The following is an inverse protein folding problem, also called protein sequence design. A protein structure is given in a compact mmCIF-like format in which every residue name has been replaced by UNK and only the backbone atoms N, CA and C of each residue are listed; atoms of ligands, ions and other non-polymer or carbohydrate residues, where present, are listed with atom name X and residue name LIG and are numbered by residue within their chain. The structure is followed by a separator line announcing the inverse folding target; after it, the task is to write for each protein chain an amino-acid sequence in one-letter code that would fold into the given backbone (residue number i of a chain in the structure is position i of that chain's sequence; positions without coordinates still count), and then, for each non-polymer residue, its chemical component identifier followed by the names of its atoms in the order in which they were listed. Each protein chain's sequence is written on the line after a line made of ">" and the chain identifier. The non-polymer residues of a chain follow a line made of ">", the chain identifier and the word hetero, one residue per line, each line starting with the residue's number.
data_IF_836093596329
#
_entry.id   IF_836093596329
#
_cell.length_a   1.000
_cell.length_b   1.000
_cell.length_c   1.000
_cell.angle_alpha   90.00
_cell.angle_beta   90.00
_cell.angle_gamma   90.00
#
_symmetry.space_group_name_H-M   'P 1'
#
loop_
_entity.id
_entity.type
_entity.pdbx_description
1 polymer ?
#
# COMPACT_ATOMS: atom_id res chain seq x y z
N UNK A 1 30.20 8.95 -8.64
CA UNK A 1 31.55 10.18 -9.61
C UNK A 1 32.75 9.43 -9.01
N UNK A 2 33.90 8.76 -9.60
CA UNK A 2 34.96 7.97 -9.88
C UNK A 2 36.02 9.23 -9.32
N UNK A 3 36.99 9.08 -8.55
CA UNK A 3 37.80 9.69 -7.87
C UNK A 3 39.52 8.71 -8.02
N UNK A 4 40.38 9.35 -8.22
CA UNK A 4 41.35 8.81 -8.72
C UNK A 4 42.35 9.22 -7.70
N UNK A 5 43.41 8.26 -7.04
CA UNK A 5 44.72 8.78 -6.17
C UNK A 5 45.77 8.98 -7.11
N UNK A 6 45.81 10.08 -6.41
CA UNK A 6 47.46 11.14 -6.68
C UNK A 6 48.79 10.98 -5.90
N UNK A 7 49.46 10.20 -6.37
CA UNK A 7 50.86 10.14 -4.54
C UNK A 7 51.20 11.35 -5.12
N UNK A 8 51.19 11.57 -3.84
CA UNK A 8 51.92 13.44 -3.56
C UNK A 8 53.75 12.94 -3.06
N UNK A 9 54.73 13.42 -3.72
CA UNK A 9 56.12 13.47 -2.95
C UNK A 9 56.09 13.07 -1.63
N UNK A 10 54.99 13.90 -0.90
CA UNK A 10 55.38 13.78 1.07
C UNK A 10 54.74 12.38 1.30
N UNK A 11 54.17 11.56 0.30
CA UNK A 11 53.85 10.30 0.45
C UNK A 11 51.95 9.97 0.73
N UNK A 12 51.84 11.05 0.54
CA UNK A 12 50.04 11.58 0.74
C UNK A 12 49.05 11.17 -0.82
N UNK A 13 48.19 10.76 -0.69
CA UNK A 13 47.32 10.38 -1.74
C UNK A 13 46.34 11.66 -1.51
N UNK A 14 46.51 12.14 -3.17
CA UNK A 14 44.92 13.42 -3.17
C UNK A 14 44.47 12.77 -4.07
N UNK A 15 43.10 12.65 -3.41
CA UNK A 15 41.65 12.46 -3.95
C UNK A 15 41.56 13.52 -5.49
N UNK A 16 41.49 12.67 -6.69
CA UNK A 16 41.30 14.00 -7.55
C UNK A 16 40.52 13.45 -8.97
N UNK A 17 39.70 14.14 -9.10
CA UNK A 17 38.59 13.55 -10.00
C UNK A 17 38.85 14.19 -11.98
N UNK A 18 37.93 13.24 -12.17
CA UNK A 18 38.48 13.45 -13.94
C UNK A 18 38.06 14.87 -14.25
N UNK A 19 37.47 15.54 -13.44
CA UNK A 19 37.05 17.13 -13.82
C UNK A 19 38.20 18.12 -13.85
N UNK A 20 39.51 17.42 -13.20
CA UNK A 20 40.78 18.12 -12.56
C UNK A 20 41.90 17.47 -13.69
N UNK A 21 41.64 16.45 -14.48
CA UNK A 21 42.93 16.18 -15.36
C UNK A 21 43.39 17.10 -15.84
N UNK A 22 44.86 17.15 -16.22
CA UNK A 22 46.35 18.12 -16.88
C UNK A 22 45.49 19.55 -15.76
N UNK A 23 45.09 19.56 -14.75
CA UNK A 23 45.43 21.26 -13.71
C UNK A 23 46.98 21.11 -12.82
N UNK A 24 46.63 21.64 -12.17
CA UNK A 24 47.79 21.52 -10.85
C UNK A 24 46.45 21.76 -9.58
N UNK A 25 46.82 20.56 -8.22
CA UNK A 25 46.04 20.49 -7.29
C UNK A 25 47.06 21.10 -6.03
N UNK A 26 46.96 21.53 -5.12
CA UNK A 26 47.55 21.66 -3.70
C UNK A 26 47.10 20.46 -2.76
N UNK A 27 48.46 19.97 -2.30
CA UNK A 27 48.46 19.02 -1.77
C UNK A 27 47.93 19.08 -0.32
N UNK A 28 46.68 18.70 0.09
CA UNK A 28 46.22 18.90 1.72
C UNK A 28 46.82 18.68 2.97
N UNK A 29 48.07 17.81 3.06
CA UNK A 29 49.40 17.61 3.63
C UNK A 29 50.25 18.44 3.80
N UNK A 30 50.89 18.83 2.33
CA UNK A 30 51.91 19.00 2.89
C UNK A 30 52.00 20.90 1.86
N UNK A 31 50.69 20.89 1.12
CA UNK A 31 50.32 22.69 0.56
C UNK A 31 51.59 22.75 -0.80
N UNK A 32 51.78 21.56 -1.08
CA UNK A 32 52.94 21.68 -2.21
C UNK A 32 51.98 21.48 -3.50
N UNK A 33 51.64 22.08 -4.35
CA UNK A 33 50.99 22.17 -5.90
C UNK A 33 52.12 20.96 -6.45
N UNK A 34 50.99 20.24 -6.71
CA UNK A 34 51.21 18.66 -7.64
C UNK A 34 50.64 18.73 -8.97
N UNK A 35 51.31 18.50 -9.96
CA UNK A 35 50.53 18.47 -11.43
C UNK A 35 50.03 17.32 -11.84
N UNK A 36 48.59 17.28 -12.02
CA UNK A 36 47.33 16.72 -12.01
C UNK A 36 47.87 15.74 -13.67
N UNK A 37 47.85 14.31 -13.82
CA UNK A 37 48.16 14.22 -15.11
C UNK A 37 47.10 14.03 -16.32
N UNK A 38 47.45 14.03 -17.55
CA UNK A 38 46.27 14.19 -18.56
C UNK A 38 45.39 13.17 -18.36
N UNK A 39 44.34 13.54 -18.81
CA UNK A 39 42.83 12.38 -18.83
C UNK A 39 43.25 10.90 -19.47
N UNK A 40 44.45 11.19 -20.41
CA UNK A 40 44.36 9.78 -20.77
C UNK A 40 45.75 8.83 -19.39
N UNK A 41 45.88 9.70 -18.90
CA UNK A 41 47.81 9.06 -17.98
C UNK A 41 46.46 8.65 -16.64
N UNK A 42 45.36 9.33 -16.67
CA UNK A 42 44.87 9.26 -15.16
C UNK A 42 44.46 7.95 -15.06
N UNK A 43 43.23 6.93 -16.13
CA UNK A 43 43.08 5.78 -16.10
C UNK A 43 43.99 4.80 -15.57
N UNK A 44 45.30 5.32 -15.81
CA UNK A 44 46.39 4.18 -14.93
C UNK A 44 46.74 4.55 -13.62
N UNK A 45 46.43 5.34 -12.87
CA UNK A 45 46.62 5.46 -11.08
C UNK A 45 45.52 4.87 -10.66
N UNK A 46 45.59 4.03 -9.33
CA UNK A 46 44.90 3.22 -8.78
C UNK A 46 43.41 3.98 -7.97
N UNK A 47 42.35 3.62 -8.88
CA UNK A 47 41.41 4.43 -8.40
C UNK A 47 41.00 4.20 -6.90
N UNK A 48 40.78 5.54 -5.90
CA UNK A 48 40.08 5.51 -5.14
C UNK A 48 39.56 4.27 -5.14
N UNK A 49 39.48 2.55 -5.17
CA UNK A 49 38.65 1.83 -4.57
C UNK A 49 37.35 2.53 -3.78
N UNK A 50 36.13 2.70 -3.83
CA UNK A 50 35.32 3.38 -2.88
C UNK A 50 35.53 1.98 -1.81
N UNK A 51 36.77 1.85 -0.53
CA UNK A 51 36.40 1.68 0.44
C UNK A 51 35.56 2.22 1.30
N UNK A 52 34.76 1.35 1.50
CA UNK A 52 34.31 0.42 2.70
C UNK A 52 34.44 1.59 3.88
N UNK A 53 33.47 2.41 4.01
CA UNK A 53 33.04 3.37 4.99
C UNK A 53 32.77 2.19 5.98
N UNK A 54 33.26 1.28 6.41
CA UNK A 54 33.41 0.88 7.72
C UNK A 54 32.34 1.53 9.04
N UNK A 55 31.00 1.47 8.57
CA UNK A 55 30.58 2.62 9.54
C UNK A 55 28.88 3.64 9.10
N UNK A 56 28.22 2.35 8.00
CA UNK A 56 27.10 2.73 8.03
C UNK A 56 26.63 1.78 6.85
N UNK A 57 25.77 0.33 7.01
CA UNK A 57 25.15 0.22 6.15
C UNK A 57 23.99 1.25 6.06
N UNK A 58 23.78 2.48 4.97
CA UNK A 58 22.79 2.66 4.88
C UNK A 58 22.04 1.03 4.61
N UNK A 59 20.94 1.32 5.92
CA UNK A 59 20.03 -0.02 5.39
C UNK A 59 19.18 0.63 4.02
N UNK A 60 19.52 0.23 3.05
CA UNK A 60 18.62 0.01 1.87
C UNK A 60 17.70 -0.38 2.75
N UNK A 61 16.63 0.48 2.77
CA UNK A 61 14.86 0.42 3.70
C UNK A 61 14.66 -1.10 3.00
N UNK A 62 14.86 -2.20 3.22
CA UNK A 62 14.50 -3.46 2.33
C UNK A 62 13.09 -3.65 3.03
N UNK A 63 12.33 -3.16 1.66
CA UNK A 63 10.78 -3.67 1.69
C UNK A 63 10.74 -5.37 2.16
N UNK A 64 10.13 -4.92 3.88
CA UNK A 64 10.22 -6.31 4.72
C UNK A 64 8.59 -6.31 4.52
N UNK A 65 8.38 -7.94 4.57
CA UNK A 65 7.04 -8.59 5.14
C UNK A 65 6.13 -7.62 5.54
N UNK A 66 6.45 -7.10 6.62
CA UNK A 66 5.55 -6.15 7.22
C UNK A 66 5.38 -4.94 6.16
N UNK A 67 6.07 -4.20 5.31
CA UNK A 67 5.52 -3.24 4.31
C UNK A 67 4.47 -3.97 3.37
N UNK A 68 4.85 -5.84 2.94
CA UNK A 68 3.90 -5.93 2.17
C UNK A 68 2.61 -6.29 2.82
N UNK A 69 2.32 -6.41 3.94
CA UNK A 69 1.18 -7.01 4.65
C UNK A 69 0.55 -5.71 5.19
N UNK A 70 1.05 -4.46 5.27
CA UNK A 70 0.55 -2.76 5.36
C UNK A 70 -0.11 -2.64 4.03
N UNK A 71 0.74 -2.15 2.57
CA UNK A 71 0.27 -2.21 1.43
C UNK A 71 -0.66 -3.35 1.21
N UNK A 72 -0.59 -4.06 0.92
CA UNK A 72 -1.86 -5.06 0.17
C UNK A 72 -3.01 -5.59 1.21
N UNK A 73 -2.78 -5.01 2.50
CA UNK A 73 -3.87 -4.81 2.99
C UNK A 73 -4.79 -4.04 3.73
N UNK A 74 -4.17 -2.69 3.35
CA UNK A 74 -5.24 -1.53 2.80
C UNK A 74 -5.06 -1.34 1.29
N UNK A 75 -4.64 -2.19 0.39
CA UNK A 75 -5.17 -2.01 -0.93
C UNK A 75 -6.88 -2.98 -0.69
N UNK A 76 -6.93 -4.21 -0.14
CA UNK A 76 -7.75 -4.70 0.32
C UNK A 76 -9.19 -4.44 0.55
N UNK A 77 -8.68 -3.80 1.80
CA UNK A 77 -8.95 -3.07 2.60
C UNK A 77 -10.37 -2.16 1.74
N UNK A 78 -9.46 -1.10 1.22
CA UNK A 78 -10.40 0.26 0.40
C UNK A 78 -10.81 -0.51 -0.65
N UNK A 79 -10.34 -1.24 -2.09
CA UNK A 79 -10.99 -1.88 -2.77
C UNK A 79 -12.19 -2.53 -2.72
N UNK A 80 -12.18 -3.70 -1.37
CA UNK A 80 -13.32 -4.26 -1.20
C UNK A 80 -14.62 -3.23 -0.20
N UNK A 81 -13.99 -2.57 0.02
CA UNK A 81 -15.12 -1.01 1.16
C UNK A 81 -15.52 -0.16 0.14
N UNK A 82 -14.91 0.02 -1.19
CA UNK A 82 -15.53 0.83 -1.81
C UNK A 82 -16.53 -0.43 -2.92
N UNK A 83 -16.02 -1.16 -3.13
CA UNK A 83 -17.24 -2.39 -4.26
C UNK A 83 -18.04 -2.72 -3.22
N UNK A 84 -18.10 -2.53 -2.08
CA UNK A 84 -18.99 -2.82 -1.27
C UNK A 84 -20.30 -1.69 -1.17
N UNK A 85 -19.76 -0.43 -1.48
CA UNK A 85 -20.59 0.77 -1.24
C UNK A 85 -21.15 0.50 -2.77
N UNK A 86 -20.85 0.36 -3.75
CA UNK A 86 -20.90 0.12 -5.03
C UNK A 86 -22.12 -1.08 -5.51
N UNK A 87 -22.22 -1.65 -4.74
CA UNK A 87 -22.98 -2.86 -4.68
C UNK A 87 -24.30 -2.78 -3.88
N UNK A 88 -25.34 -1.92 -4.71
CA UNK A 88 -26.73 -1.81 -3.72
C UNK A 88 -27.50 -2.98 -4.18
N UNK A 89 -28.00 -3.57 -3.19
CA UNK A 89 -29.34 -4.26 -3.84
C UNK A 89 -30.13 -3.67 -4.94
N UNK A 90 -30.83 -4.28 -6.05
CA UNK A 90 -31.52 -3.34 -6.34
C UNK A 90 -32.78 -3.42 -5.45
N UNK A 91 -33.56 -2.02 -5.52
CA UNK A 91 -34.80 -1.81 -4.71
C UNK A 91 -35.65 -2.63 -5.16
N UNK A 92 -36.32 -3.62 -4.82
CA UNK A 92 -37.49 -4.52 -4.95
C UNK A 92 -38.41 -3.19 -5.74
N UNK A 93 -38.44 -3.71 -7.21
CA UNK A 93 -39.14 -2.67 -8.17
C UNK A 93 -40.72 -4.10 -7.85
N UNK A 94 -41.20 -4.32 -6.51
CA UNK A 94 -41.92 -5.00 -6.20
C UNK A 94 -43.51 -3.92 -7.04
N UNK A 95 -44.11 -4.74 -7.75
CA UNK A 95 -45.06 -4.30 -9.25
C UNK A 95 -45.27 -3.03 -8.62
N UNK A 96 -44.67 -1.87 -9.61
CA UNK A 96 -44.68 -0.69 -9.52
C UNK A 96 -46.05 -0.10 -8.70
N UNK A 97 -46.25 0.66 -7.55
CA UNK A 97 -47.03 0.88 -7.01
C UNK A 97 -48.14 2.01 -7.80
N UNK A 98 -47.76 2.53 -9.01
CA UNK A 98 -48.83 3.43 -9.51
C UNK A 98 -49.59 2.51 -10.15
N UNK A 99 -49.18 1.15 -10.78
CA UNK A 99 -49.62 0.13 -11.55
C UNK A 99 -50.78 -1.19 -10.66
N UNK A 100 -50.04 -1.45 -9.37
CA UNK A 100 -51.17 -1.85 -8.34
C UNK A 100 -52.14 -1.01 -7.85
N UNK A 101 -52.25 0.17 -7.93
CA UNK A 101 -52.97 1.51 -7.56
C UNK A 101 -54.35 1.57 -8.66
N UNK A 102 -53.23 1.84 -9.68
CA UNK A 102 -54.14 1.67 -11.14
C UNK A 102 -55.06 0.60 -11.40
N UNK A 103 -54.88 -0.81 -11.20
CA UNK A 103 -55.50 -1.65 -11.22
C UNK A 103 -56.64 -1.87 -10.47
N UNK A 104 -56.19 -1.51 -8.98
CA UNK A 104 -57.30 -1.46 -7.84
C UNK A 104 -58.20 -0.20 -8.34
N UNK A 105 -57.36 0.58 -8.45
CA UNK A 105 -58.47 1.95 -8.53
C UNK A 105 -59.82 1.41 -9.57
N UNK A 106 -58.98 0.87 -11.09
CA UNK A 106 -59.97 0.10 -11.93
C UNK A 106 -61.00 -1.00 -11.99
N UNK A 107 -60.63 -1.32 -10.52
CA UNK A 107 -61.80 -2.74 -10.33
C UNK A 107 -62.51 -2.43 -9.22
N UNK A 108 -64.14 -2.31 -9.51
CA UNK A 108 -65.08 -1.73 -8.78
C UNK A 108 -64.87 -2.95 -7.45
N UNK A 109 -65.14 -1.46 -6.56
CA UNK A 109 -65.22 -1.78 -5.27
C UNK A 109 -66.14 -2.90 -4.60
N UNK A 110 -66.99 -3.56 -5.16
CA UNK A 110 -68.22 -4.64 -5.60
C UNK A 110 -67.30 -5.98 -5.87
N UNK A 111 -66.15 -6.07 -6.98
CA UNK A 111 -65.34 -7.26 -7.07
C UNK A 111 -64.44 -7.12 -6.52
N UNK A 112 -63.98 -6.08 -5.82
CA UNK A 112 -62.68 -6.31 -4.68
C UNK A 112 -63.36 -6.76 -3.33
N UNK A 113 -64.31 -6.16 -3.00
CA UNK A 113 -64.66 -7.37 -2.11
C UNK A 113 -65.17 -8.42 -1.82
N UNK A 114 -66.08 -9.05 -2.77
CA UNK A 114 -66.53 -9.95 -3.38
C UNK A 114 -65.77 -11.06 -3.32
N UNK A 115 -64.21 -10.48 -4.34
CA UNK A 115 -63.24 -11.53 -4.03
C UNK A 115 -62.34 -11.67 -2.96
N UNK A 116 -61.80 -10.67 -1.87
CA UNK A 116 -61.56 -10.88 -0.65
C UNK A 116 -62.43 -11.62 0.39
N UNK A 117 -63.86 -11.45 -0.03
CA UNK A 117 -64.51 -12.00 1.14
C UNK A 117 -64.68 -13.67 0.78
N UNK A 118 -64.76 -13.68 -0.65
CA UNK A 118 -64.81 -15.20 -0.82
C UNK A 118 -63.29 -16.37 -1.83
N UNK A 119 -62.45 -15.15 -1.63
CA UNK A 119 -61.22 -16.07 -1.86
C UNK A 119 -60.36 -15.89 -0.66
N UNK A 120 -60.24 -15.17 -0.06
CA UNK A 120 -59.30 -14.38 1.06
C UNK A 120 -58.99 -14.77 2.23
N UNK A 121 -61.11 -14.54 3.07
CA UNK A 121 -61.30 -14.60 4.13
C UNK A 121 -60.95 -15.58 4.95
N UNK A 122 -61.33 -17.33 4.03
CA UNK A 122 -61.68 -18.50 4.51
C UNK A 122 -60.02 -19.32 4.72
N UNK A 123 -58.86 -18.52 3.97
CA UNK A 123 -58.13 -19.42 4.02
C UNK A 123 -56.74 -18.60 4.04
N UNK A 124 -56.04 -19.30 5.17
CA UNK A 124 -54.80 -19.01 6.09
C UNK A 124 -53.43 -19.28 4.37
N UNK A 125 -54.51 -18.77 3.32
CA UNK A 125 -53.21 -19.41 1.57
C UNK A 125 -51.84 -18.78 2.16
N UNK A 126 -50.76 -19.43 2.54
CA UNK A 126 -49.70 -18.95 2.10
C UNK A 126 -49.26 -19.04 0.95
N UNK A 127 -49.43 -17.97 0.08
CA UNK A 127 -49.42 -17.88 -1.16
C UNK A 127 -47.82 -18.37 -1.63
N UNK A 128 -47.96 -19.38 -2.83
CA UNK A 128 -46.81 -20.09 -3.16
C UNK A 128 -46.47 -19.42 -3.74
N UNK A 129 -44.83 -18.80 -3.37
CA UNK A 129 -44.11 -17.79 -4.39
C UNK A 129 -44.03 -17.93 -5.82
N UNK A 130 -44.57 -17.16 -6.64
CA UNK A 130 -44.24 -16.76 -7.96
C UNK A 130 -43.08 -17.15 -8.49
N UNK A 131 -42.48 -17.73 -9.72
CA UNK A 131 -41.37 -17.87 -10.31
C UNK A 131 -40.46 -16.59 -10.21
N UNK A 132 -41.18 -15.45 -10.57
CA UNK A 132 -40.43 -14.34 -10.47
C UNK A 132 -40.20 -13.81 -9.43
N UNK A 133 -41.20 -13.77 -8.15
CA UNK A 133 -40.71 -13.38 -6.87
C UNK A 133 -39.37 -14.20 -6.14
N UNK A 134 -39.16 -15.58 -6.56
CA UNK A 134 -38.33 -16.45 -6.29
C UNK A 134 -36.81 -16.00 -6.75
N UNK A 135 -36.97 -15.91 -7.94
CA UNK A 135 -36.00 -15.20 -8.90
C UNK A 135 -35.41 -14.27 -7.83
N UNK A 136 -36.63 -13.41 -7.48
CA UNK A 136 -36.02 -11.53 -7.29
C UNK A 136 -35.32 -12.18 -5.98
N UNK A 137 -35.92 -12.74 -5.11
CA UNK A 137 -35.56 -13.17 -3.85
C UNK A 137 -34.12 -13.76 -3.64
N UNK A 138 -33.69 -14.78 -4.65
CA UNK A 138 -32.74 -15.16 -4.49
C UNK A 138 -31.46 -13.89 -5.30
N UNK A 139 -31.88 -13.46 -6.18
CA UNK A 139 -31.12 -11.89 -6.61
C UNK A 139 -30.34 -11.17 -5.34
N UNK A 140 -31.44 -11.02 -4.93
CA UNK A 140 -31.40 -9.75 -3.79
C UNK A 140 -30.58 -10.69 -3.09
N UNK A 141 -31.08 -11.75 -2.10
CA UNK A 141 -30.32 -12.71 -0.86
C UNK A 141 -28.71 -12.90 -1.80
N UNK A 142 -28.46 -12.98 -2.92
CA UNK A 142 -27.27 -13.23 -3.51
C UNK A 142 -26.83 -11.68 -3.44
N UNK A 143 -26.51 -10.13 -3.84
CA UNK A 143 -25.92 -9.30 -4.11
C UNK A 143 -26.02 -8.74 -2.35
N UNK A 144 -26.89 -9.43 -1.28
CA UNK A 144 -26.84 -9.10 0.47
C UNK A 144 -25.20 -10.12 0.94
N UNK A 145 -25.14 -11.47 0.72
CA UNK A 145 -24.57 -12.58 0.42
C UNK A 145 -23.05 -11.61 0.11
N UNK A 146 -22.92 -10.90 -1.47
CA UNK A 146 -21.55 -10.36 -1.96
C UNK A 146 -20.99 -9.37 -0.80
N UNK A 147 -22.48 -8.28 -0.72
CA UNK A 147 -21.69 -7.60 -0.17
C UNK A 147 -21.12 -7.75 1.64
N UNK A 148 -21.66 -8.69 1.84
CA UNK A 148 -21.68 -8.94 3.05
C UNK A 148 -20.34 -9.81 3.56
N UNK A 149 -19.38 -10.41 2.23
CA UNK A 149 -18.34 -10.86 1.98
C UNK A 149 -17.39 -10.25 1.55
N UNK A 150 -17.88 -9.05 0.72
CA UNK A 150 -16.85 -7.82 0.39
C UNK A 150 -16.56 -7.00 1.92
N UNK A 151 -17.55 -6.60 2.87
CA UNK A 151 -17.11 -6.21 3.77
C UNK A 151 -16.34 -7.19 5.04
N UNK A 152 -16.45 -8.27 5.01
CA UNK A 152 -16.07 -9.18 5.98
C UNK A 152 -14.11 -9.14 4.72
N UNK A 153 -14.15 -9.25 3.90
CA UNK A 153 -12.67 -9.20 2.88
C UNK A 153 -12.21 -7.78 3.61
N UNK A 154 -13.21 -6.41 3.66
CA UNK A 154 -12.27 -5.38 4.03
C UNK A 154 -11.80 -4.94 5.17
N UNK A 155 -12.71 -6.27 6.30
CA UNK A 155 -12.24 -6.33 7.63
C UNK A 155 -10.73 -6.93 7.78
N UNK A 156 -11.12 -7.97 7.49
CA UNK A 156 -9.45 -8.56 7.14
C UNK A 156 -8.41 -7.87 6.82
N UNK A 157 -8.82 -7.54 5.43
CA UNK A 157 -7.32 -6.17 4.98
C UNK A 157 -7.18 -5.36 5.73
N UNK A 158 -8.19 -4.56 6.64
CA UNK A 158 -7.55 -3.50 7.62
C UNK A 158 -6.88 -3.92 9.11
N UNK A 159 -7.09 -5.04 9.10
CA UNK A 159 -6.50 -6.31 9.91
C UNK A 159 -5.20 -6.53 9.95
N UNK A 160 -4.93 -6.83 8.78
CA UNK A 160 -3.49 -7.17 8.61
C UNK A 160 -2.88 -5.81 8.13
N UNK A 161 -3.02 -4.76 7.25
CA UNK A 161 -2.66 -3.83 7.51
C UNK A 161 -2.38 -2.68 8.90
N UNK A 162 -3.14 -2.59 9.76
CA UNK A 162 -2.76 -2.78 10.99
C UNK A 162 -1.93 -2.70 11.86
N UNK A 163 -2.22 -4.56 11.83
CA UNK A 163 -0.70 -5.45 12.24
C UNK A 163 0.81 -4.94 11.31
N UNK A 164 0.65 -5.12 10.19
CA UNK A 164 1.78 -4.27 9.66
C UNK A 164 2.41 -3.19 9.92
N UNK A 165 1.50 -2.71 10.30
CA UNK A 165 1.91 -0.89 11.07
C UNK A 165 2.28 -0.78 12.11
N UNK A 166 1.78 -1.68 13.19
CA UNK A 166 2.02 -2.26 14.39
C UNK A 166 3.53 -2.73 14.96
N UNK A 167 3.92 -3.45 13.44
CA UNK A 167 4.90 -4.39 13.61
C UNK A 167 6.22 -3.34 12.97
N UNK A 168 6.32 -2.93 12.40
CA UNK A 168 7.31 -1.51 11.48
C UNK A 168 7.51 -0.27 12.49
N UNK A 169 6.62 -0.15 13.36
CA UNK A 169 6.57 0.99 14.59
C UNK A 169 7.52 0.03 15.83
N UNK A 170 7.18 -1.49 15.93
CA UNK A 170 7.72 -1.53 17.20
C UNK A 170 8.80 -2.19 16.73
N UNK A 171 9.28 -2.44 15.50
CA UNK A 171 10.57 -2.35 15.03
C UNK A 171 11.52 -1.37 14.83
N UNK A 172 11.29 0.11 14.95
CA UNK A 172 11.93 0.96 14.49
C UNK A 172 12.43 1.78 16.39
N UNK A 173 12.12 1.23 17.11
CA UNK A 173 12.03 1.43 18.75
C UNK A 173 13.22 0.84 19.22
N UNK A 174 14.28 -0.60 18.78
CA UNK A 174 14.79 -1.21 19.44
C UNK A 174 15.95 -0.93 19.28
N UNK A 175 16.83 0.23 18.73
CA UNK A 175 18.20 0.36 18.43
C UNK A 175 18.58 1.42 19.83
N UNK A 176 19.37 0.35 20.65
CA UNK A 176 20.35 0.75 21.92
C UNK A 176 21.03 1.45 21.11
N UNK A 177 21.40 2.86 22.10
CA UNK A 177 22.19 3.78 22.17
C UNK A 177 23.17 3.15 22.31
N UNK A 178 24.08 2.92 21.40
CA UNK A 178 25.59 3.09 22.13
C UNK A 178 26.30 3.63 23.45
N UNK A 179 26.82 3.35 24.01
CA UNK A 179 27.05 3.73 25.18
C UNK A 179 28.63 4.70 25.06
N UNK A 180 28.27 5.88 25.15
CA UNK A 180 29.65 6.98 24.47
C UNK A 180 31.31 6.30 25.22
N UNK A 181 31.90 6.22 23.76
CA UNK A 181 33.26 5.38 24.18
C UNK A 181 34.15 5.95 24.60
N UNK A 182 34.49 5.80 25.94
CA UNK A 182 35.91 6.70 26.07
C UNK A 182 36.88 6.84 25.10
N UNK A 183 37.31 7.69 25.06
CA UNK A 183 38.52 8.41 24.99
C UNK A 183 39.28 9.40 25.83
N UNK A 184 39.63 7.87 26.25
CA UNK A 184 41.28 7.56 27.51
C UNK A 184 42.05 6.42 27.09
N UNK A 185 43.02 7.05 26.70
CA UNK A 185 44.40 6.13 26.33
C UNK A 185 45.46 6.41 25.45
N UNK A 186 45.19 7.68 25.28
CA UNK A 186 46.47 8.32 24.02
C UNK A 186 47.82 9.57 24.71
N UNK A 187 48.27 9.50 25.43
CA UNK A 187 49.39 9.75 26.40
C UNK A 187 50.87 8.88 26.10
N UNK A 188 51.47 8.86 25.63
CA UNK A 188 53.27 8.71 26.08
C UNK A 188 53.65 8.00 24.71
#
# INVERSE_FOLDING_TARGET
>A
MNAYLLPCACGADIPVSAAQAGGQIGCPACGRLEAVPKLRDLGQLPRAAAEAVVGRRATAAGWTILHTLLLAGSLLAIGCGLGSMLVTPPEFELLDSAVLQASVNAASATDVITAFRTRLEMTALERPLTEQEAKSLNRSTFYTRLRDGLRAAALLGALAAVGGGVGILAGRGGKPTAPPGDLQGRRR
#
